data_IF_948109677103
#
_entry.id   IF_948109677103
#
_cell.length_a   1.000
_cell.length_b   1.000
_cell.length_c   1.000
_cell.angle_alpha   90.00
_cell.angle_beta   90.00
_cell.angle_gamma   90.00
#
_symmetry.space_group_name_H-M   'P 1'
#
loop_
_entity.id
_entity.type
_entity.pdbx_description
1 polymer ?
#
# COMPACT_ATOMS: atom_id res chain seq x y z
N UNK A 1 -7.91 -46.52 -12.86
CA UNK A 1 -7.89 -45.67 -13.50
C UNK A 1 -8.13 -44.04 -12.36
N UNK A 2 -7.44 -43.60 -12.56
CA UNK A 2 -7.59 -42.50 -11.77
C UNK A 2 -7.92 -41.13 -12.44
N UNK A 3 -9.56 -40.53 -12.85
CA UNK A 3 -9.57 -39.72 -13.24
C UNK A 3 -9.08 -38.37 -12.58
N UNK A 4 -7.78 -38.02 -13.68
CA UNK A 4 -7.09 -36.72 -13.51
C UNK A 4 -8.28 -35.90 -13.26
N UNK A 5 -8.80 -35.60 -12.80
CA UNK A 5 -9.48 -33.69 -12.41
C UNK A 5 -7.92 -33.11 -13.43
N UNK A 6 -8.43 -32.01 -13.83
CA UNK A 6 -8.00 -30.61 -14.18
C UNK A 6 -7.48 -30.07 -13.45
N UNK A 7 -6.77 -30.17 -12.61
CA UNK A 7 -6.18 -29.23 -11.16
C UNK A 7 -5.92 -27.75 -11.61
N UNK A 8 -5.69 -27.40 -12.67
CA UNK A 8 -5.99 -26.19 -13.23
C UNK A 8 -7.25 -25.83 -14.56
N UNK A 9 -7.71 -24.41 -14.63
CA UNK A 9 -8.59 -24.67 -15.30
C UNK A 9 -8.13 -24.47 -16.98
N UNK A 10 -8.85 -24.53 -17.76
CA UNK A 10 -8.39 -24.06 -19.13
C UNK A 10 -7.52 -23.36 -19.35
N UNK A 11 -6.83 -23.89 -20.40
CA UNK A 11 -5.62 -22.51 -20.51
C UNK A 11 -6.27 -21.16 -21.73
N UNK A 12 -5.78 -20.24 -21.25
CA UNK A 12 -6.45 -19.15 -22.01
C UNK A 12 -4.93 -18.57 -21.93
N UNK A 13 -4.47 -18.26 -23.25
CA UNK A 13 -2.49 -18.17 -23.25
C UNK A 13 -3.03 -17.02 -23.81
N UNK A 14 -2.42 -15.67 -22.80
CA UNK A 14 -2.18 -14.74 -22.86
C UNK A 14 -0.74 -14.15 -23.68
N UNK A 15 -0.64 -13.18 -24.48
CA UNK A 15 0.79 -12.93 -25.44
C UNK A 15 1.49 -12.36 -23.77
N UNK A 16 2.43 -13.12 -23.75
CA UNK A 16 3.22 -12.61 -22.44
C UNK A 16 5.07 -12.76 -23.25
N UNK A 17 5.09 -11.42 -23.66
CA UNK A 17 6.51 -10.80 -24.36
C UNK A 17 6.94 -10.83 -23.19
N UNK A 18 8.89 -11.35 -23.37
CA UNK A 18 9.54 -11.30 -21.99
C UNK A 18 9.93 -10.38 -22.22
N UNK A 19 9.64 -9.91 -20.46
CA UNK A 19 9.74 -8.89 -20.58
C UNK A 19 11.53 -8.31 -19.72
N UNK A 20 12.42 -7.46 -20.88
CA UNK A 20 13.59 -7.28 -20.22
C UNK A 20 14.06 -6.43 -19.35
N UNK A 21 14.73 -6.96 -18.09
CA UNK A 21 14.61 -6.21 -16.69
C UNK A 21 15.27 -5.23 -16.72
N UNK A 22 16.26 -5.12 -17.86
CA UNK A 22 17.37 -4.11 -18.05
C UNK A 22 17.02 -3.08 -18.77
N UNK A 23 15.89 -2.95 -19.28
CA UNK A 23 15.02 -2.11 -20.27
C UNK A 23 13.55 -1.57 -19.44
N UNK A 24 14.02 -0.34 -19.05
CA UNK A 24 12.82 0.55 -18.83
C UNK A 24 11.43 0.62 -19.09
N UNK A 25 10.58 -0.29 -19.35
CA UNK A 25 9.68 -0.32 -20.15
C UNK A 25 8.99 1.31 -19.70
N UNK A 26 8.61 1.96 -20.56
CA UNK A 26 8.51 3.33 -20.49
C UNK A 26 6.89 3.28 -19.96
N UNK A 27 7.04 3.74 -18.56
CA UNK A 27 5.55 3.98 -17.68
C UNK A 27 4.31 4.61 -18.76
N UNK A 28 2.98 3.65 -18.42
CA UNK A 28 2.10 4.41 -19.18
C UNK A 28 2.03 6.01 -18.32
N UNK A 29 2.28 6.56 -19.47
CA UNK A 29 2.69 8.32 -18.47
C UNK A 29 0.89 8.12 -18.20
N UNK A 30 0.57 8.82 -17.14
CA UNK A 30 -0.74 8.87 -16.42
C UNK A 30 -0.81 10.29 -17.21
N UNK A 31 -2.37 10.48 -17.85
CA UNK A 31 -2.61 11.30 -18.36
C UNK A 31 -2.38 13.26 -18.18
N UNK A 32 -1.63 13.65 -18.78
CA UNK A 32 -0.51 14.46 -18.45
C UNK A 32 -1.43 15.80 -18.09
N UNK A 33 -2.90 15.94 -17.85
CA UNK A 33 -3.47 17.16 -17.03
C UNK A 33 -2.86 17.67 -16.47
N UNK A 34 -3.31 18.95 -16.34
CA UNK A 34 -2.92 20.38 -15.88
C UNK A 34 -2.98 20.20 -14.21
N UNK A 35 -3.05 18.95 -13.55
CA UNK A 35 -3.41 19.00 -11.83
C UNK A 35 -2.10 18.70 -11.20
N UNK A 36 -1.20 17.89 -11.66
CA UNK A 36 0.20 17.67 -10.35
C UNK A 36 0.90 19.30 -10.22
N UNK A 37 0.87 20.08 -11.17
CA UNK A 37 1.64 21.27 -10.21
C UNK A 37 1.23 22.00 -9.37
N UNK A 38 -0.55 21.96 -9.33
CA UNK A 38 -0.64 22.77 -8.49
C UNK A 38 -0.83 21.86 -6.78
N UNK A 39 -0.70 20.93 -6.70
CA UNK A 39 -0.60 19.77 -5.91
C UNK A 39 0.99 19.94 -5.27
N UNK A 40 1.92 19.75 -6.45
CA UNK A 40 3.58 19.98 -5.93
C UNK A 40 4.02 21.35 -5.42
N UNK A 41 3.32 22.48 -5.91
CA UNK A 41 3.15 24.08 -5.16
C UNK A 41 2.73 23.84 -3.96
N UNK A 42 1.41 23.31 -3.61
CA UNK A 42 1.19 23.29 -2.26
C UNK A 42 2.30 22.36 -1.08
N UNK A 43 2.45 21.38 -1.83
CA UNK A 43 3.38 20.37 -1.34
C UNK A 43 4.52 20.94 -0.54
N UNK A 44 4.91 21.47 -2.15
CA UNK A 44 6.44 21.90 -1.94
C UNK A 44 6.84 23.35 -1.14
N UNK A 45 5.87 23.64 -1.87
CA UNK A 45 5.98 25.19 -1.83
C UNK A 45 5.57 25.92 -0.04
N UNK A 46 4.50 25.37 0.28
CA UNK A 46 3.92 25.48 1.32
C UNK A 46 4.75 24.50 2.66
N UNK A 47 5.14 23.53 2.44
CA UNK A 47 6.38 23.24 3.01
C UNK A 47 7.59 23.82 3.66
N UNK A 48 7.97 24.30 2.19
CA UNK A 48 9.07 25.48 2.32
C UNK A 48 8.31 26.82 3.26
N UNK A 49 7.31 27.29 3.13
CA UNK A 49 7.08 28.45 3.52
C UNK A 49 6.45 28.19 5.09
N UNK A 50 5.62 27.48 5.19
CA UNK A 50 5.49 26.85 6.61
C UNK A 50 6.94 26.45 7.65
N UNK A 51 8.31 25.90 7.26
CA UNK A 51 9.44 25.81 7.78
C UNK A 51 10.22 26.86 7.74
N UNK A 52 10.20 27.99 6.91
CA UNK A 52 10.99 29.64 6.96
C UNK A 52 10.12 30.06 7.58
N UNK A 53 9.36 30.30 7.87
CA UNK A 53 8.00 30.73 9.16
C UNK A 53 8.20 30.37 10.08
N UNK A 54 8.16 29.05 10.52
CA UNK A 54 8.39 28.86 11.52
C UNK A 54 9.86 28.99 12.13
N UNK A 55 11.12 28.68 11.34
CA UNK A 55 12.23 29.03 11.54
C UNK A 55 12.75 30.20 12.10
N UNK A 56 12.27 30.98 11.61
CA UNK A 56 12.17 32.69 11.67
C UNK A 56 11.44 32.51 12.87
N UNK A 57 10.36 32.52 13.58
CA UNK A 57 9.54 32.73 14.67
C UNK A 57 10.43 31.97 15.71
N UNK A 58 11.25 30.67 15.25
CA UNK A 58 12.25 29.95 16.63
C UNK A 58 13.59 31.06 16.52
N UNK A 59 13.74 31.76 15.71
CA UNK A 59 15.00 32.20 15.71
C UNK A 59 14.95 33.42 16.63
N UNK A 60 13.67 34.26 16.17
CA UNK A 60 13.30 35.05 17.01
C UNK A 60 13.06 35.35 18.14
N UNK A 61 12.77 34.13 18.83
CA UNK A 61 12.24 33.96 19.92
C UNK A 61 13.66 33.12 21.03
N UNK A 62 14.31 32.60 20.07
CA UNK A 62 15.83 31.82 20.80
C UNK A 62 16.72 33.46 21.31
N UNK A 63 17.46 33.12 22.38
CA UNK A 63 18.42 34.16 22.81
C UNK A 63 19.69 33.92 21.80
N UNK A 64 19.61 34.52 20.51
CA UNK A 64 21.00 33.66 19.71
C UNK A 64 22.01 34.94 19.23
N UNK A 65 21.36 36.29 19.67
CA UNK A 65 22.60 37.36 19.13
C UNK A 65 22.91 37.85 21.23
N UNK A 66 23.64 38.67 21.03
CA UNK A 66 24.65 39.32 22.32
C UNK A 66 23.04 39.65 23.63
N UNK A 67 22.69 40.75 22.74
CA UNK A 67 21.61 41.57 22.92
C UNK A 67 20.20 40.98 23.69
N UNK A 68 20.01 39.65 23.28
CA UNK A 68 18.46 39.47 23.37
C UNK A 68 19.11 38.21 24.46
N UNK A 69 20.99 37.54 24.61
CA UNK A 69 21.01 36.63 25.27
C UNK A 69 21.04 37.07 27.15
N UNK A 70 21.99 38.35 26.94
CA UNK A 70 22.06 39.44 28.32
C UNK A 70 20.51 39.65 28.67
N UNK A 71 19.50 40.42 27.78
CA UNK A 71 18.36 39.85 28.62
C UNK A 71 17.64 38.84 29.14
N UNK A 72 18.05 37.73 28.28
CA UNK A 72 17.13 36.23 29.02
C UNK A 72 18.25 35.53 29.82
N UNK A 73 19.10 36.65 30.09
CA UNK A 73 20.21 35.96 31.53
C UNK A 73 21.15 34.89 30.98
N UNK A 74 21.29 34.38 29.71
CA UNK A 74 22.06 33.38 28.97
C UNK A 74 23.05 34.24 28.65
N UNK A 75 24.25 34.16 29.61
CA UNK A 75 25.69 34.72 29.62
C UNK A 75 26.87 33.37 29.46
N UNK A 76 26.52 32.37 29.14
CA UNK A 76 27.56 31.21 28.43
C UNK A 76 27.24 31.08 27.04
N UNK A 77 28.74 31.14 27.02
CA UNK A 77 28.86 31.11 25.15
C UNK A 77 28.53 29.28 24.71
N UNK A 78 28.58 28.60 25.79
CA UNK A 78 28.42 27.57 25.19
C UNK A 78 26.67 27.09 25.02
N UNK A 79 26.15 27.78 25.90
CA UNK A 79 24.55 27.76 26.00
C UNK A 79 23.97 28.29 24.88
N UNK A 80 25.04 29.45 24.13
CA UNK A 80 24.26 30.45 22.85
C UNK A 80 24.33 28.78 21.82
N UNK A 81 25.71 28.20 21.53
CA UNK A 81 26.32 27.48 20.54
C UNK A 81 25.49 25.89 20.55
N UNK A 82 24.56 26.01 21.83
CA UNK A 82 23.37 24.58 22.17
C UNK A 82 22.37 25.20 21.18
N UNK A 83 21.79 26.25 21.54
CA UNK A 83 20.65 27.12 20.99
C UNK A 83 20.29 26.80 19.32
N UNK A 84 22.08 27.75 18.77
CA UNK A 84 22.03 27.13 17.45
C UNK A 84 21.64 25.84 17.14
N UNK A 85 22.30 24.97 17.74
CA UNK A 85 22.39 23.70 17.07
C UNK A 85 20.83 23.18 17.25
N UNK A 86 19.94 23.35 18.60
CA UNK A 86 18.48 23.36 18.60
C UNK A 86 17.85 24.31 17.37
N UNK A 87 18.28 25.27 16.99
CA UNK A 87 17.75 25.45 16.13
C UNK A 87 17.33 25.13 14.48
N UNK A 88 18.99 24.61 14.51
CA UNK A 88 19.02 23.61 13.11
C UNK A 88 18.46 22.66 13.12
N UNK A 89 17.99 21.83 14.32
CA UNK A 89 17.53 20.38 14.17
C UNK A 89 16.22 21.15 14.65
N UNK A 90 16.06 21.81 15.31
CA UNK A 90 14.22 22.33 15.08
C UNK A 90 13.94 22.49 13.71
N UNK A 91 14.70 23.27 12.52
CA UNK A 91 14.34 23.17 11.21
C UNK A 91 14.14 22.32 10.18
N UNK A 92 15.02 21.15 10.62
CA UNK A 92 14.91 19.92 9.82
C UNK A 92 13.56 18.93 10.26
N UNK A 93 13.28 19.17 11.66
CA UNK A 93 12.38 17.79 12.45
C UNK A 93 11.18 18.57 12.04
N UNK A 94 11.27 19.72 11.65
CA UNK A 94 9.80 20.75 11.56
C UNK A 94 9.49 20.56 10.18
N UNK A 95 10.76 20.59 9.06
CA UNK A 95 10.68 20.69 7.71
C UNK A 95 10.01 18.98 7.06
N UNK A 96 10.41 18.43 7.81
CA UNK A 96 10.05 17.08 7.94
C UNK A 96 8.50 16.45 8.22
N UNK A 97 7.98 17.07 8.91
CA UNK A 97 6.59 17.22 9.51
C UNK A 97 6.10 18.14 8.70
N UNK A 98 6.38 19.49 8.73
CA UNK A 98 5.77 20.31 7.44
C UNK A 98 5.43 19.60 5.79
N UNK A 99 6.20 18.80 5.66
CA UNK A 99 6.20 17.97 4.33
C UNK A 99 5.55 17.35 4.30
N UNK A 100 5.26 16.08 5.39
CA UNK A 100 4.12 15.39 5.32
C UNK A 100 2.98 15.59 5.83
N UNK A 101 2.76 17.21 6.65
CA UNK A 101 1.66 17.47 6.45
C UNK A 101 0.79 18.29 5.24
N UNK A 102 1.99 19.20 4.40
CA UNK A 102 1.33 19.55 3.44
C UNK A 102 1.08 18.29 2.10
N UNK A 103 1.95 17.39 2.46
CA UNK A 103 1.77 16.12 1.48
C UNK A 103 0.35 15.85 1.53
N UNK A 104 -0.25 15.52 2.93
CA UNK A 104 -1.52 14.81 2.98
C UNK A 104 -2.66 15.83 2.96
N UNK A 105 -2.42 16.88 2.96
CA UNK A 105 -3.37 18.59 2.62
C UNK A 105 -3.58 18.83 1.19
N UNK A 106 -2.24 18.92 0.82
CA UNK A 106 -2.37 18.32 -0.94
C UNK A 106 -3.63 17.20 -1.24
N UNK A 107 -3.24 15.93 -0.49
CA UNK A 107 -4.22 14.90 -1.03
C UNK A 107 -5.56 15.40 -0.80
N UNK A 108 -5.99 15.73 0.14
CA UNK A 108 -7.04 15.93 0.67
C UNK A 108 -8.00 17.12 -0.15
N UNK A 109 -6.72 18.21 -0.25
CA UNK A 109 -7.55 19.33 -1.31
C UNK A 109 -7.74 18.95 -2.62
N UNK A 110 -6.96 18.43 -3.33
CA UNK A 110 -6.53 18.07 -4.49
C UNK A 110 -6.95 16.55 -5.05
N UNK A 111 -8.10 16.61 -4.49
CA UNK A 111 -8.83 15.16 -4.43
C UNK A 111 -8.82 14.61 -5.98
N UNK A 112 -7.73 14.02 -6.55
CA UNK A 112 -8.36 13.01 -7.73
C UNK A 112 -9.39 12.17 -7.80
N UNK A 113 -10.60 12.27 -8.57
CA UNK A 113 -11.35 11.86 -8.31
C UNK A 113 -11.09 10.03 -8.15
N UNK A 114 -11.36 9.85 -6.72
CA UNK A 114 -11.54 8.51 -6.54
C UNK A 114 -12.40 7.71 -7.37
N UNK A 115 -11.93 6.66 -8.31
CA UNK A 115 -12.59 6.32 -9.01
C UNK A 115 -13.29 5.08 -7.63
N UNK A 116 -14.10 5.80 -6.56
CA UNK A 116 -14.82 4.67 -5.73
C UNK A 116 -15.35 4.33 -6.86
N UNK A 117 -15.16 2.67 -6.00
CA UNK A 117 -16.37 0.91 -6.37
C UNK A 117 -17.06 1.66 -6.38
N UNK A 118 -17.90 1.89 -7.38
CA UNK A 118 -19.59 2.10 -6.55
C UNK A 118 -20.17 0.62 -6.36
N UNK A 119 -20.32 0.29 -4.60
CA UNK A 119 -20.79 -0.84 -4.03
C UNK A 119 -21.51 -1.77 -5.21
N UNK A 120 -22.44 -1.08 -5.47
CA UNK A 120 -23.78 -1.77 -6.01
C UNK A 120 -23.52 -1.83 -7.82
N UNK A 121 -22.75 -1.83 -8.30
CA UNK A 121 -22.29 -1.89 -9.62
C UNK A 121 -21.80 -3.32 -10.29
N UNK A 122 -22.85 -4.01 -11.11
CA UNK A 122 -22.97 -4.73 -11.48
C UNK A 122 -21.33 -5.24 -11.94
N UNK A 123 -21.51 -6.83 -11.23
CA UNK A 123 -19.98 -7.52 -11.87
C UNK A 123 -20.24 -7.81 -13.16
N UNK A 124 -19.41 -7.61 -13.84
CA UNK A 124 -19.72 -8.10 -15.58
C UNK A 124 -18.76 -9.39 -15.90
N UNK A 125 -17.60 -9.43 -15.21
CA UNK A 125 -16.88 -10.69 -15.20
C UNK A 125 -16.40 -11.68 -14.42
N UNK A 126 -15.60 -12.45 -14.24
CA UNK A 126 -15.15 -14.00 -13.37
C UNK A 126 -14.19 -12.82 -12.84
N UNK A 127 -13.66 -13.21 -11.48
CA UNK A 127 -12.74 -12.94 -10.54
C UNK A 127 -11.72 -14.45 -9.96
N UNK A 128 -10.63 -14.00 -10.45
CA UNK A 128 -9.96 -15.27 -9.48
C UNK A 128 -9.73 -14.63 -7.99
N UNK A 129 -10.19 -15.52 -7.24
CA UNK A 129 -9.16 -15.17 -5.62
C UNK A 129 -8.14 -15.79 -5.57
N UNK A 130 -6.71 -15.54 -5.96
CA UNK A 130 -5.44 -16.13 -5.72
C UNK A 130 -5.16 -16.09 -4.42
N UNK A 131 -4.73 -17.65 -4.27
CA UNK A 131 -4.02 -17.46 -2.90
C UNK A 131 -2.67 -18.29 -3.26
N UNK A 132 -1.51 -18.14 -2.99
CA UNK A 132 -0.50 -18.43 -3.16
C UNK A 132 -0.28 -19.04 -1.31
N UNK A 133 0.17 -20.03 -1.45
CA UNK A 133 1.17 -21.04 -0.37
C UNK A 133 1.98 -20.84 -0.77
N UNK A 134 3.22 -20.77 0.91
CA UNK A 134 4.51 -21.07 0.77
C UNK A 134 4.45 -21.75 2.49
N UNK A 135 4.44 -22.85 2.48
CA UNK A 135 4.69 -23.79 4.21
C UNK A 135 3.57 -22.65 5.04
N UNK A 136 2.86 -22.67 4.69
CA UNK A 136 1.71 -21.71 5.97
C UNK A 136 0.67 -23.46 6.42
N UNK A 137 0.39 -22.90 7.48
CA UNK A 137 -0.78 -24.11 8.20
C UNK A 137 -1.97 -23.93 7.05
N UNK A 138 -1.82 -25.38 5.68
CA UNK A 138 -3.12 -25.58 5.04
C UNK A 138 -4.37 -25.46 5.66
N UNK A 139 -4.95 -25.78 7.06
CA UNK A 139 -6.53 -25.84 7.20
C UNK A 139 -7.23 -24.22 7.23
N UNK A 140 -5.93 -23.73 8.14
CA UNK A 140 -6.37 -22.03 8.54
C UNK A 140 -6.32 -21.19 7.22
N UNK A 141 -5.53 -21.87 6.07
CA UNK A 141 -5.85 -20.82 4.95
C UNK A 141 -6.73 -21.54 3.88
N UNK A 142 -7.54 -22.85 3.93
CA UNK A 142 -8.61 -22.89 3.37
C UNK A 142 -9.67 -23.14 4.15
N UNK A 143 -9.35 -22.80 5.10
CA UNK A 143 -10.87 -22.20 6.04
C UNK A 143 -10.84 -20.65 5.87
N UNK A 144 -9.82 -20.22 5.89
CA UNK A 144 -10.51 -18.47 4.88
C UNK A 144 -11.06 -18.80 3.80
N UNK A 145 -10.00 -19.73 3.10
CA UNK A 145 -10.73 -19.33 1.58
C UNK A 145 -11.91 -19.76 2.05
N UNK A 146 -12.64 -21.05 2.65
CA UNK A 146 -14.08 -21.66 2.38
C UNK A 146 -15.07 -20.18 3.06
N UNK A 147 -14.96 -19.84 4.07
CA UNK A 147 -14.96 -18.62 4.64
C UNK A 147 -16.07 -17.49 3.57
N UNK A 148 -14.63 -16.79 2.67
CA UNK A 148 -14.89 -16.16 1.64
C UNK A 148 -15.72 -16.49 0.70
N UNK A 149 -15.27 -17.99 0.27
CA UNK A 149 -16.39 -18.57 -0.66
C UNK A 149 -18.55 -18.76 -0.16
N UNK A 150 -18.22 -18.56 0.92
CA UNK A 150 -19.65 -18.79 2.05
C UNK A 150 -20.42 -17.36 1.83
N UNK A 151 -19.64 -16.39 2.39
CA UNK A 151 -20.06 -14.76 2.39
C UNK A 151 -20.13 -14.49 1.04
N UNK A 152 -19.60 -15.09 0.03
CA UNK A 152 -19.81 -14.91 -1.73
C UNK A 152 -20.99 -15.01 -2.02
N UNK A 153 -21.34 -16.64 -1.89
CA UNK A 153 -22.34 -17.03 -2.05
C UNK A 153 -23.68 -16.20 -1.45
N UNK A 154 -23.39 -16.23 -0.09
CA UNK A 154 -24.68 -15.60 0.64
C UNK A 154 -24.88 -14.24 0.07
N UNK A 155 -24.09 -13.51 -0.78
CA UNK A 155 -24.10 -12.34 -1.26
C UNK A 155 -24.67 -12.43 -3.10
N UNK A 156 -24.93 -13.90 -3.17
CA UNK A 156 -25.72 -14.27 -4.64
C UNK A 156 -24.33 -13.99 -5.54
N UNK A 157 -23.48 -13.51 -5.08
CA UNK A 157 -21.98 -13.48 -6.00
C UNK A 157 -21.03 -14.37 -6.34
N UNK A 158 -21.11 -15.53 -6.24
CA UNK A 158 -20.28 -16.46 -5.97
C UNK A 158 -20.11 -17.03 -7.48
N UNK A 159 -21.11 -16.97 -8.74
CA UNK A 159 -21.12 -17.11 -9.65
C UNK A 159 -19.81 -16.35 -10.73
N UNK A 160 -19.65 -15.26 -10.24
CA UNK A 160 -18.50 -14.02 -10.17
C UNK A 160 -17.29 -14.43 -9.84
N UNK A 161 -16.82 -15.33 -9.08
CA UNK A 161 -15.77 -16.20 -8.73
C UNK A 161 -15.39 -17.35 -8.56
N UNK A 162 -13.13 -17.86 -8.49
CA UNK A 162 -12.92 -19.27 -8.70
C UNK A 162 -11.99 -18.94 -7.88
N UNK A 163 -11.59 -19.66 -7.33
CA UNK A 163 -10.60 -20.20 -5.86
C UNK A 163 -9.46 -20.05 -7.25
N UNK A 164 -8.19 -19.90 -6.94
CA UNK A 164 -7.20 -20.97 -7.46
C UNK A 164 -5.86 -20.82 -6.39
N UNK A 165 -5.44 -21.60 -5.87
CA UNK A 165 -4.41 -22.25 -4.99
C UNK A 165 -3.23 -22.44 -5.67
N UNK A 166 -2.13 -21.61 -5.39
CA UNK A 166 -0.80 -22.16 -6.10
C UNK A 166 0.65 -22.20 -4.89
N UNK A 167 0.71 -23.12 -4.56
CA UNK A 167 1.91 -23.78 -3.82
C UNK A 167 3.09 -23.79 -4.50
N UNK A 168 3.98 -22.87 -3.44
CA UNK A 168 5.09 -22.88 -3.66
C UNK A 168 6.08 -24.00 -2.27
N UNK A 169 5.18 -24.76 -1.50
CA UNK A 169 5.39 -25.44 -0.16
C UNK A 169 6.74 -26.00 -0.53
N UNK A 170 7.75 -26.01 0.09
CA UNK A 170 8.74 -27.02 -0.25
C UNK A 170 9.22 -28.16 1.22
N UNK A 171 8.21 -28.14 1.81
CA UNK A 171 8.24 -28.99 3.18
C UNK A 171 7.54 -30.29 2.64
N UNK A 172 7.96 -31.33 2.10
CA UNK A 172 7.38 -32.51 2.19
C UNK A 172 5.92 -32.71 3.03
N UNK A 173 5.88 -32.71 4.42
CA UNK A 173 5.24 -32.87 5.20
C UNK A 173 3.53 -32.14 4.95
N UNK A 174 4.35 -30.67 4.91
CA UNK A 174 3.48 -29.62 4.62
C UNK A 174 2.58 -30.05 3.46
N UNK A 175 3.10 -29.87 2.26
CA UNK A 175 3.22 -30.44 1.00
C UNK A 175 1.85 -31.48 0.90
N UNK A 176 1.78 -33.02 1.85
CA UNK A 176 1.08 -33.75 1.34
C UNK A 176 -0.21 -33.35 2.54
N UNK A 177 -0.44 -32.59 3.53
CA UNK A 177 -1.21 -31.90 4.28
C UNK A 177 -2.32 -31.15 3.04
N UNK A 178 -1.40 -30.32 2.49
CA UNK A 178 -1.91 -29.47 1.97
C UNK A 178 -2.39 -29.59 0.69
N UNK A 179 -2.44 -30.95 -0.26
CA UNK A 179 -3.08 -31.53 -1.11
C UNK A 179 -4.23 -32.18 -0.62
N UNK A 180 -4.58 -32.99 0.84
CA UNK A 180 -5.34 -33.21 1.33
C UNK A 180 -6.37 -32.08 1.66
N UNK A 181 -5.77 -31.28 2.51
CA UNK A 181 -7.20 -29.76 3.01
C UNK A 181 -7.37 -29.41 1.15
N UNK A 182 -6.90 -29.35 0.66
CA UNK A 182 -7.38 -28.30 -0.63
C UNK A 182 -8.34 -29.17 -1.45
N UNK A 183 -7.83 -30.93 -1.72
CA UNK A 183 -9.24 -31.46 -1.90
C UNK A 183 -10.58 -31.66 -1.18
N UNK A 184 -10.39 -31.59 0.17
CA UNK A 184 -11.56 -31.17 1.24
C UNK A 184 -12.30 -29.87 0.56
N UNK A 185 -11.54 -28.19 0.11
CA UNK A 185 -12.29 -27.47 -0.13
C UNK A 185 -12.58 -27.39 -0.97
N UNK A 186 -12.36 -28.22 -2.27
CA UNK A 186 -12.65 -28.64 -3.07
C UNK A 186 -14.19 -29.05 -3.21
N UNK A 187 -14.37 -30.35 -2.86
CA UNK A 187 -15.22 -31.24 -2.24
C UNK A 187 -16.58 -30.28 -2.10
N UNK A 188 -16.09 -29.70 -0.52
CA UNK A 188 -16.72 -28.33 0.30
C UNK A 188 -17.72 -27.14 -0.83
N UNK A 189 -16.94 -26.89 -1.99
CA UNK A 189 -16.92 -26.01 -2.35
C UNK A 189 -17.98 -25.96 -3.93
N UNK A 190 -17.87 -27.43 -4.24
CA UNK A 190 -18.07 -27.75 -5.51
C UNK A 190 -19.75 -27.57 -5.97
N UNK A 191 -20.30 -27.14 -5.11
CA UNK A 191 -21.99 -26.38 -5.44
C UNK A 191 -21.76 -24.72 -5.51
N UNK A 192 -20.87 -24.54 -5.01
CA UNK A 192 -20.75 -22.86 -4.92
C UNK A 192 -19.80 -22.38 -5.67
N UNK A 193 -18.81 -22.65 -6.14
CA UNK A 193 -17.77 -22.18 -6.88
C UNK A 193 -16.32 -22.89 -7.51
N UNK A 194 -15.95 -23.38 -8.32
CA UNK A 194 -14.86 -24.09 -8.99
C UNK A 194 -13.97 -23.53 -7.87
N UNK A 195 -12.99 -24.25 -7.62
CA UNK A 195 -11.61 -24.31 -6.79
C UNK A 195 -10.60 -25.06 -7.61
N UNK A 196 -9.25 -24.35 -8.04
CA UNK A 196 -8.39 -24.89 -8.69
C UNK A 196 -7.12 -25.66 -7.41
#
# INVERSE_FOLDING_TARGET
>A
MMQYSLATPPAAPLTMPTQVLSRHQGSRVADPRRIPWLARLLTFGGSLGLTATAGWQMYALLPLNSETALAWGVTSPWIVTLLWLLLGLFIVTFGWVALTAMAALSGLLIRRNWRRAAPDAPLHGRTVLLMPVYNEDPVSVCAALSAMAEELAALGLARHFEIFVVSDTTDATIRSREAGVVQCLRDRLVTVMPVW
#
